data_IF_604804804497
#
_entry.id   IF_604804804497
#
_cell.length_a   1.000
_cell.length_b   1.000
_cell.length_c   1.000
_cell.angle_alpha   90.00
_cell.angle_beta   90.00
_cell.angle_gamma   90.00
#
_symmetry.space_group_name_H-M   'P 1'
#
loop_
_entity.id
_entity.type
_entity.pdbx_description
1 polymer ?
#
# COMPACT_ATOMS: atom_id res chain seq x y z
N UNK A 1 23.10 54.53 -14.75
CA UNK A 1 21.38 54.14 -14.73
C UNK A 1 20.96 53.64 -13.59
N UNK A 2 20.43 54.92 -12.83
CA UNK A 2 19.23 55.49 -12.64
C UNK A 2 18.01 54.58 -12.15
N UNK A 3 17.24 54.30 -11.44
CA UNK A 3 16.11 54.51 -11.07
C UNK A 3 15.88 52.94 -9.65
N UNK A 4 16.00 52.89 -8.36
CA UNK A 4 14.92 53.49 -7.76
C UNK A 4 13.55 52.39 -8.36
N UNK A 5 12.61 51.42 -7.12
CA UNK A 5 11.36 52.04 -6.72
C UNK A 5 11.28 50.80 -5.05
N UNK A 6 11.22 51.30 -4.08
CA UNK A 6 10.76 50.67 -2.73
C UNK A 6 9.46 50.39 -3.03
N UNK A 7 8.93 49.73 -2.41
CA UNK A 7 7.15 49.75 -2.14
C UNK A 7 7.15 48.85 -1.15
N UNK A 8 6.89 49.96 0.67
CA UNK A 8 6.62 48.67 1.35
C UNK A 8 5.28 49.46 1.07
N UNK A 9 4.28 47.97 2.00
CA UNK A 9 3.33 47.88 1.87
C UNK A 9 2.64 47.14 3.15
N UNK A 10 2.00 47.98 3.97
CA UNK A 10 2.07 48.00 5.45
C UNK A 10 0.85 47.13 6.14
N UNK A 11 1.06 46.24 7.65
CA UNK A 11 -0.14 46.08 8.20
C UNK A 11 -1.50 47.18 8.06
N UNK A 12 -2.16 46.77 8.00
CA UNK A 12 -3.59 47.05 8.66
C UNK A 12 -4.62 46.04 10.19
N UNK A 13 -4.75 46.42 10.83
CA UNK A 13 -5.13 45.89 11.84
C UNK A 13 -6.77 45.46 11.90
N UNK A 14 -7.71 45.19 12.54
CA UNK A 14 -8.58 44.75 13.36
C UNK A 14 -9.90 45.15 12.79
N UNK A 15 -10.90 43.76 12.38
CA UNK A 15 -12.08 43.86 13.36
C UNK A 15 -12.62 42.64 14.37
N UNK A 16 -12.77 43.23 15.34
CA UNK A 16 -12.99 42.50 16.23
C UNK A 16 -14.78 42.26 15.81
N UNK A 17 -15.57 40.95 15.89
CA UNK A 17 -16.71 40.83 15.85
C UNK A 17 -17.43 39.70 17.07
N UNK A 18 -16.95 40.51 18.49
CA UNK A 18 -18.09 39.93 19.40
C UNK A 18 -18.83 39.78 19.53
N UNK A 19 -19.97 38.85 18.93
CA UNK A 19 -21.42 39.27 19.11
C UNK A 19 -21.36 37.76 19.89
N UNK A 20 -22.98 37.94 20.77
CA UNK A 20 -23.34 37.75 22.23
C UNK A 20 -23.42 36.07 22.55
N UNK A 21 -22.67 35.93 23.67
CA UNK A 21 -22.69 34.76 24.62
C UNK A 21 -23.98 34.99 24.88
N UNK A 22 -25.26 33.94 25.01
CA UNK A 22 -26.03 33.80 25.93
C UNK A 22 -26.15 32.71 26.59
N UNK A 23 -25.61 33.12 27.94
CA UNK A 23 -25.79 32.45 29.30
C UNK A 23 -27.12 32.39 29.42
N UNK A 24 -27.94 31.40 28.97
CA UNK A 24 -29.00 30.70 29.39
C UNK A 24 -28.34 29.58 30.95
N UNK A 25 -28.21 29.82 31.67
CA UNK A 25 -28.12 28.67 32.60
C UNK A 25 -29.69 28.30 33.32
N UNK A 26 -29.45 27.00 33.48
CA UNK A 26 -30.39 26.18 34.12
C UNK A 26 -31.54 24.84 33.22
N UNK A 27 -31.32 23.70 33.38
CA UNK A 27 -30.75 23.11 35.20
C UNK A 27 -30.09 22.05 34.99
N UNK A 28 -29.06 21.49 35.88
CA UNK A 28 -28.43 20.18 36.02
C UNK A 28 -29.46 19.45 35.88
N UNK A 29 -29.60 18.91 34.92
CA UNK A 29 -30.51 17.29 34.49
C UNK A 29 -29.33 16.36 34.05
N UNK A 30 -29.06 15.06 34.51
CA UNK A 30 -28.23 14.13 34.22
C UNK A 30 -28.38 13.80 33.31
N UNK A 31 -27.14 14.09 32.30
CA UNK A 31 -26.57 13.62 31.32
C UNK A 31 -26.04 12.50 31.19
N UNK A 32 -27.18 11.48 30.72
CA UNK A 32 -27.44 10.19 30.19
C UNK A 32 -26.68 10.27 28.72
N UNK A 33 -25.56 9.47 28.55
CA UNK A 33 -25.42 9.26 27.13
C UNK A 33 -25.70 8.92 25.98
N UNK A 34 -26.19 10.13 25.67
CA UNK A 34 -27.16 10.73 24.01
C UNK A 34 -26.50 9.41 22.99
N UNK A 35 -27.26 8.28 22.88
CA UNK A 35 -27.04 7.14 22.14
C UNK A 35 -27.11 7.40 20.70
N UNK A 36 -25.24 7.14 20.42
CA UNK A 36 -25.28 7.75 19.00
C UNK A 36 -26.04 6.40 18.15
N UNK A 37 -27.34 7.51 17.20
CA UNK A 37 -27.88 6.78 16.61
C UNK A 37 -27.24 5.83 15.80
N UNK A 38 -27.63 4.88 15.43
CA UNK A 38 -26.80 3.86 14.28
C UNK A 38 -26.94 4.24 13.02
N UNK A 39 -25.29 4.46 12.73
CA UNK A 39 -25.05 4.86 10.98
C UNK A 39 -25.41 3.78 10.22
N UNK A 40 -26.33 4.03 9.30
CA UNK A 40 -26.57 2.96 8.22
C UNK A 40 -25.54 2.38 7.76
N UNK A 41 -25.92 0.67 8.57
CA UNK A 41 -24.85 -0.39 7.66
C UNK A 41 -24.65 0.02 6.24
N UNK A 42 -23.62 0.41 5.95
CA UNK A 42 -23.30 0.54 4.38
C UNK A 42 -23.70 -0.71 4.17
N UNK A 43 -24.16 -0.84 3.04
CA UNK A 43 -24.05 -2.45 2.55
C UNK A 43 -22.60 -2.99 2.61
N UNK A 44 -22.33 -3.94 3.38
CA UNK A 44 -21.21 -4.95 2.86
C UNK A 44 -20.85 -5.23 1.44
N UNK A 45 -19.45 -4.35 0.99
CA UNK A 45 -19.10 -4.73 -0.52
C UNK A 45 -18.97 -5.85 0.01
N UNK A 46 -19.42 -6.81 -1.33
CA UNK A 46 -18.59 -8.32 -1.36
C UNK A 46 -17.26 -8.22 -2.01
N UNK A 47 -16.42 -7.09 -1.87
CA UNK A 47 -15.20 -7.00 -1.67
C UNK A 47 -14.34 -6.88 -0.42
N UNK A 48 -13.55 -7.30 -0.54
CA UNK A 48 -12.36 -7.31 0.45
C UNK A 48 -11.28 -7.34 0.81
N UNK A 49 -9.93 -6.69 1.58
CA UNK A 49 -8.97 -6.58 1.96
C UNK A 49 -8.69 -4.87 0.54
N UNK A 50 -7.87 -5.36 -0.24
CA UNK A 50 -7.07 -4.82 -1.23
C UNK A 50 -8.06 -3.80 -1.78
N UNK A 51 -8.79 -4.63 -2.73
CA UNK A 51 -9.63 -4.12 -3.85
C UNK A 51 -10.97 -3.81 -2.98
N UNK A 52 -11.46 -3.94 -1.82
CA UNK A 52 -12.07 -2.97 -1.39
C UNK A 52 -11.98 -1.65 -1.11
N UNK A 53 -10.52 -1.56 -0.37
CA UNK A 53 -9.95 -0.46 0.19
C UNK A 53 -9.85 0.50 -1.25
N UNK A 54 -9.34 -0.50 -2.40
CA UNK A 54 -9.25 0.39 -3.50
C UNK A 54 -10.63 0.70 -4.26
N UNK A 55 -11.76 0.02 -4.52
CA UNK A 55 -13.18 0.26 -4.99
C UNK A 55 -13.40 1.59 -4.34
N UNK A 56 -13.29 1.93 -3.17
CA UNK A 56 -13.44 2.94 -2.42
C UNK A 56 -12.78 4.29 -2.76
N UNK A 57 -11.62 4.01 -2.88
CA UNK A 57 -10.60 5.17 -2.56
C UNK A 57 -10.23 5.85 -4.28
N UNK A 58 -10.55 5.02 -5.18
CA UNK A 58 -10.36 5.45 -6.23
C UNK A 58 -11.77 5.82 -6.78
N UNK A 59 -12.57 5.70 -6.30
CA UNK A 59 -14.09 6.16 -7.19
C UNK A 59 -14.82 5.47 -7.68
N UNK A 60 -14.91 4.04 -7.61
CA UNK A 60 -15.34 3.27 -8.43
C UNK A 60 -16.99 3.34 -8.29
N UNK A 61 -17.48 3.27 -9.56
CA UNK A 61 -18.76 3.32 -10.05
C UNK A 61 -19.56 2.07 -9.83
N UNK A 62 -20.61 1.93 -9.14
CA UNK A 62 -21.76 0.90 -8.50
C UNK A 62 -21.09 -0.57 -9.55
N UNK A 63 -21.65 -0.17 -10.99
CA UNK A 63 -21.17 -1.01 -12.05
C UNK A 63 -19.91 -1.38 -11.88
N UNK A 64 -18.72 -0.61 -11.77
CA UNK A 64 -17.68 -1.11 -11.74
C UNK A 64 -17.14 -2.04 -10.86
N UNK A 65 -18.05 -1.53 -9.48
CA UNK A 65 -17.94 -2.70 -8.42
C UNK A 65 -17.98 -3.89 -8.53
N UNK A 66 -18.85 -4.02 -9.11
CA UNK A 66 -20.21 -5.25 -9.50
C UNK A 66 -18.93 -5.77 -10.11
N UNK A 67 -18.65 -5.69 -11.54
CA UNK A 67 -17.49 -5.89 -12.25
C UNK A 67 -16.28 -6.57 -11.61
N UNK A 68 -15.53 -5.88 -10.85
CA UNK A 68 -14.59 -6.10 -10.37
C UNK A 68 -14.57 -7.17 -9.30
N UNK A 69 -16.16 -7.07 -8.40
CA UNK A 69 -16.65 -8.13 -7.40
C UNK A 69 -16.50 -9.88 -8.25
N UNK A 70 -16.90 -9.70 -9.65
CA UNK A 70 -16.90 -10.72 -10.26
C UNK A 70 -15.41 -11.40 -10.92
N UNK A 71 -14.68 -10.14 -11.28
CA UNK A 71 -13.45 -10.93 -11.63
C UNK A 71 -12.98 -10.85 -10.48
N UNK A 72 -12.39 -10.77 -9.11
CA UNK A 72 -11.52 -10.82 -7.81
C UNK A 72 -12.50 -12.33 -7.74
N UNK A 73 -13.63 -13.08 -7.60
CA UNK A 73 -14.09 -14.38 -7.73
C UNK A 73 -13.48 -15.38 -8.31
N UNK A 74 -13.94 -14.60 -10.02
CA UNK A 74 -13.19 -15.97 -11.03
C UNK A 74 -11.86 -15.83 -11.00
N UNK A 75 -10.98 -14.81 -10.49
CA UNK A 75 -9.49 -14.94 -9.97
C UNK A 75 -9.06 -15.98 -8.99
N UNK A 76 -9.77 -15.68 -7.75
CA UNK A 76 -9.67 -16.39 -6.74
C UNK A 76 -9.73 -17.99 -6.85
N UNK A 77 -11.10 -17.90 -7.50
CA UNK A 77 -11.41 -19.79 -8.29
C UNK A 77 -10.38 -20.29 -8.94
N UNK A 78 -9.59 -19.42 -10.25
CA UNK A 78 -8.76 -19.88 -10.70
C UNK A 78 -7.55 -19.96 -10.16
N UNK A 79 -7.39 -19.57 -9.55
CA UNK A 79 -5.73 -19.18 -8.36
C UNK A 79 -5.83 -20.54 -8.04
N UNK A 80 -7.29 -20.94 -7.31
CA UNK A 80 -7.39 -22.02 -6.04
C UNK A 80 -7.25 -23.07 -7.38
N UNK A 81 -7.97 -23.59 -8.27
CA UNK A 81 -7.34 -24.72 -9.39
C UNK A 81 -6.82 -24.72 -9.52
N UNK A 82 -5.34 -23.78 -9.88
CA UNK A 82 -4.06 -24.07 -10.11
C UNK A 82 -2.96 -24.40 -9.23
N UNK A 83 -3.88 -23.86 -7.64
CA UNK A 83 -3.13 -24.52 -6.29
C UNK A 83 -3.36 -25.90 -6.08
N UNK A 84 -4.49 -26.34 -6.34
CA UNK A 84 -4.58 -27.89 -6.27
C UNK A 84 -3.70 -28.29 -7.30
N UNK A 85 -4.07 -28.23 -8.81
CA UNK A 85 -2.99 -29.32 -9.99
C UNK A 85 -1.96 -28.94 -9.69
N UNK A 86 -1.46 -27.84 -9.07
CA UNK A 86 0.28 -28.17 -8.89
C UNK A 86 0.78 -28.27 -7.33
N UNK A 87 -0.13 -28.81 -6.39
CA UNK A 87 -0.03 -28.82 -4.89
C UNK A 87 1.08 -29.79 -4.30
N UNK A 88 1.04 -31.14 -5.33
CA UNK A 88 2.15 -32.32 -5.16
C UNK A 88 3.29 -32.14 -5.74
N UNK A 89 3.07 -31.94 -6.97
CA UNK A 89 4.27 -31.26 -7.57
C UNK A 89 5.26 -30.23 -7.30
N UNK A 90 4.37 -29.16 -6.54
CA UNK A 90 5.25 -28.50 -5.32
C UNK A 90 5.47 -29.37 -3.87
N UNK A 91 4.80 -29.75 -3.82
CA UNK A 91 5.20 -30.78 -2.70
C UNK A 91 6.79 -31.78 -3.02
N UNK A 92 6.77 -32.19 -4.13
CA UNK A 92 7.85 -33.68 -4.72
C UNK A 92 9.13 -32.29 -4.77
N UNK A 93 8.58 -31.30 -5.14
CA UNK A 93 10.23 -30.12 -5.67
C UNK A 93 10.87 -29.65 -4.37
N UNK A 94 9.50 -29.28 -3.17
CA UNK A 94 10.39 -29.04 -1.71
C UNK A 94 11.04 -30.11 -1.27
N UNK A 95 10.82 -32.09 -1.37
CA UNK A 95 11.23 -32.43 -0.87
C UNK A 95 12.93 -32.81 -1.55
N UNK A 96 12.79 -32.41 -2.46
CA UNK A 96 13.27 -33.11 -3.45
C UNK A 96 15.06 -31.60 -3.70
N UNK A 97 14.49 -30.28 -3.18
CA UNK A 97 15.16 -29.20 -2.66
C UNK A 97 16.19 -29.98 -1.45
N UNK A 98 15.19 -30.07 -0.46
CA UNK A 98 15.88 -30.67 1.18
C UNK A 98 16.64 -31.65 0.71
N UNK A 99 16.25 -32.47 0.11
CA UNK A 99 17.07 -33.61 -0.15
C UNK A 99 18.93 -33.75 -0.74
N UNK A 100 18.17 -32.85 -1.74
CA UNK A 100 20.07 -32.02 -2.89
C UNK A 100 20.56 -31.16 -0.92
N UNK A 101 20.38 -30.50 -0.36
CA UNK A 101 20.82 -29.61 0.67
C UNK A 101 21.22 -31.05 1.15
N UNK A 102 20.19 -31.53 1.79
CA UNK A 102 21.09 -32.62 3.13
C UNK A 102 21.96 -33.05 2.15
N UNK A 103 22.39 -33.84 0.93
CA UNK A 103 23.38 -34.37 0.28
C UNK A 103 24.48 -33.47 -0.22
N UNK A 104 24.48 -31.59 0.18
CA UNK A 104 25.49 -30.75 -0.57
C UNK A 104 25.30 -30.60 -1.92
N UNK A 105 24.18 -31.39 -2.92
CA UNK A 105 24.03 -31.23 -4.46
C UNK A 105 23.53 -30.22 -4.62
N UNK A 106 24.26 -29.57 -4.84
CA UNK A 106 24.02 -27.85 -5.52
C UNK A 106 23.13 -28.02 -6.88
N UNK A 107 24.00 -29.10 -7.89
CA UNK A 107 23.50 -28.95 -9.19
C UNK A 107 21.64 -29.80 -9.17
N UNK A 108 21.19 -30.89 -8.24
CA UNK A 108 20.52 -31.17 -7.94
C UNK A 108 19.38 -30.05 -7.49
N UNK A 109 19.67 -29.19 -6.45
CA UNK A 109 18.90 -28.91 -5.87
C UNK A 109 18.69 -27.24 -6.31
N UNK A 110 19.38 -26.94 -7.41
CA UNK A 110 19.54 -25.28 -8.60
C UNK A 110 17.76 -26.20 -9.30
N UNK A 111 18.35 -27.61 -10.32
CA UNK A 111 17.80 -27.85 -10.59
C UNK A 111 15.79 -27.64 -10.23
N UNK A 112 15.84 -28.60 -9.02
CA UNK A 112 14.31 -28.45 -8.37
C UNK A 112 13.94 -26.87 -8.23
N UNK A 113 14.62 -26.14 -7.98
CA UNK A 113 14.46 -24.68 -7.84
C UNK A 113 13.80 -24.22 -9.49
N UNK A 114 15.10 -24.53 -9.88
CA UNK A 114 13.98 -24.16 -11.52
C UNK A 114 12.71 -24.51 -11.97
N UNK A 115 12.54 -26.09 -11.58
CA UNK A 115 11.37 -26.64 -12.16
C UNK A 115 10.51 -25.84 -11.00
N UNK A 116 10.41 -25.85 -9.95
CA UNK A 116 9.78 -25.16 -9.30
C UNK A 116 9.13 -23.61 -9.17
N UNK A 117 10.06 -22.38 -10.22
CA UNK A 117 9.85 -21.49 -10.39
C UNK A 117 8.87 -21.56 -11.72
N UNK A 118 9.22 -22.48 -12.79
CA UNK A 118 8.25 -22.71 -13.96
C UNK A 118 6.90 -23.42 -13.40
N UNK A 119 6.47 -24.13 -12.25
CA UNK A 119 5.25 -24.68 -11.76
C UNK A 119 4.61 -23.45 -11.09
N UNK A 120 5.34 -22.43 -10.41
CA UNK A 120 4.81 -21.11 -9.76
C UNK A 120 4.78 -20.21 -11.11
N UNK A 121 5.02 -20.05 -11.95
CA UNK A 121 4.71 -19.17 -13.54
C UNK A 121 3.85 -19.41 -13.98
N UNK A 122 2.70 -20.13 -13.65
CA UNK A 122 1.53 -20.87 -14.25
C UNK A 122 0.70 -20.12 -13.52
N UNK A 123 0.42 -19.97 -11.99
CA UNK A 123 -0.31 -19.39 -11.42
C UNK A 123 0.15 -18.02 -11.22
N UNK A 124 1.56 -17.43 -11.26
CA UNK A 124 1.53 -16.00 -11.51
C UNK A 124 0.64 -15.74 -12.87
N UNK A 125 0.92 -16.44 -14.44
CA UNK A 125 0.63 -15.88 -15.33
C UNK A 125 -1.21 -15.89 -14.79
N UNK A 126 -2.11 -16.48 -14.60
CA UNK A 126 -3.53 -16.57 -14.29
C UNK A 126 -3.77 -15.11 -13.51
N UNK A 127 -3.03 -15.02 -12.36
CA UNK A 127 -3.16 -13.66 -11.69
C UNK A 127 -3.01 -12.58 -12.45
N UNK A 128 -1.43 -12.56 -13.25
CA UNK A 128 -1.54 -11.59 -14.19
C UNK A 128 -2.64 -11.05 -15.12
N UNK A 129 -3.06 -12.25 -15.62
CA UNK A 129 -4.57 -11.74 -16.76
C UNK A 129 -5.62 -11.79 -16.22
N UNK A 130 -6.10 -11.63 -14.92
CA UNK A 130 -7.11 -10.65 -14.03
C UNK A 130 -6.83 -9.83 -14.01
N UNK A 131 -5.28 -9.89 -13.14
CA UNK A 131 -4.83 -8.41 -13.31
C UNK A 131 -5.53 -7.11 -14.29
N UNK A 132 -4.65 -7.62 -15.19
CA UNK A 132 -5.39 -6.99 -16.62
C UNK A 132 -6.77 -6.59 -16.69
N UNK A 133 -7.55 -7.97 -16.77
CA UNK A 133 -8.28 -7.62 -17.12
C UNK A 133 -9.45 -5.93 -16.03
N UNK A 134 -8.72 -6.41 -15.15
CA UNK A 134 -9.47 -5.24 -13.57
C UNK A 134 -8.78 -4.17 -14.01
N UNK A 135 -7.52 -3.89 -14.31
CA UNK A 135 -7.05 -2.57 -15.09
C UNK A 135 -7.46 -1.90 -15.78
N UNK A 136 -8.45 -2.35 -17.28
CA UNK A 136 -9.08 -2.64 -18.14
C UNK A 136 -10.05 -1.76 -17.51
N UNK A 137 -11.05 -2.15 -16.77
CA UNK A 137 -12.16 -1.65 -15.66
C UNK A 137 -11.87 -0.28 -15.67
N UNK A 138 -10.90 0.11 -15.62
CA UNK A 138 -10.57 1.24 -14.82
C UNK A 138 -10.39 2.69 -15.86
N UNK A 139 -10.70 3.85 -15.50
CA UNK A 139 -9.99 5.20 -16.14
C UNK A 139 -8.19 5.53 -15.57
N UNK A 140 -7.69 6.29 -16.41
CA UNK A 140 -6.40 6.72 -16.34
C UNK A 140 -6.31 7.57 -15.19
N UNK A 141 -6.95 8.22 -14.32
CA UNK A 141 -7.14 8.70 -12.85
C UNK A 141 -7.31 7.58 -12.09
N UNK A 142 -8.04 6.80 -12.29
CA UNK A 142 -8.27 5.16 -10.78
C UNK A 142 -7.36 4.69 -10.91
N UNK A 143 -6.75 4.51 -12.00
CA UNK A 143 -5.43 3.82 -12.33
C UNK A 143 -4.29 4.20 -11.39
N UNK A 144 -4.34 5.83 -11.61
CA UNK A 144 -3.25 6.80 -11.25
C UNK A 144 -3.67 6.83 -9.43
N UNK A 145 -4.59 6.83 -8.94
CA UNK A 145 -4.87 6.58 -7.61
C UNK A 145 -4.79 5.36 -7.20
N UNK A 146 -4.50 3.89 -7.52
CA UNK A 146 -4.33 2.71 -7.32
C UNK A 146 -2.76 2.52 -7.13
N UNK A 147 -2.11 3.10 -8.25
CA UNK A 147 -0.69 2.91 -8.15
C UNK A 147 -0.03 3.45 -7.20
N UNK A 148 -0.73 4.83 -6.81
CA UNK A 148 0.32 5.73 -5.82
C UNK A 148 -0.50 5.31 -4.41
N UNK A 149 -1.64 4.51 -4.26
CA UNK A 149 -2.02 3.63 -3.33
C UNK A 149 -0.83 2.26 -3.04
N UNK A 150 -0.56 1.70 -3.97
CA UNK A 150 0.12 0.61 -3.95
C UNK A 150 1.92 0.72 -3.34
N UNK A 151 2.15 2.15 -4.06
CA UNK A 151 3.31 2.72 -3.36
C UNK A 151 3.47 2.97 -2.23
N UNK A 152 2.30 3.58 -1.65
CA UNK A 152 2.40 4.57 -0.45
C UNK A 152 2.19 3.09 0.70
N UNK A 153 1.38 1.96 0.19
CA UNK A 153 1.70 1.38 1.41
C UNK A 153 3.03 0.49 1.24
N UNK A 154 3.71 0.48 0.46
CA UNK A 154 5.36 -0.29 0.16
C UNK A 154 6.05 0.41 0.98
N UNK A 155 6.08 1.77 0.69
CA UNK A 155 6.59 3.07 1.58
C UNK A 155 6.17 2.73 2.91
N UNK A 156 4.90 3.06 3.67
CA UNK A 156 4.26 3.39 4.67
C UNK A 156 5.07 1.75 5.42
N UNK A 157 5.03 0.73 5.23
CA UNK A 157 5.91 -0.20 5.49
C UNK A 157 7.32 -0.52 5.75
N UNK A 158 8.28 0.27 4.86
CA UNK A 158 9.45 0.50 4.79
C UNK A 158 9.90 1.51 5.96
N UNK A 159 8.82 2.41 5.88
CA UNK A 159 9.37 3.94 7.00
C UNK A 159 8.40 3.72 8.15
N UNK A 160 7.86 2.60 8.24
CA UNK A 160 6.65 2.07 9.64
C UNK A 160 7.85 2.59 11.28
N UNK A 161 9.14 2.57 11.23
CA UNK A 161 10.02 2.83 12.19
C UNK A 161 10.50 4.13 12.42
N UNK A 162 10.08 4.74 11.43
CA UNK A 162 10.30 6.42 11.51
C UNK A 162 9.03 7.10 12.51
N UNK A 163 7.84 6.18 12.26
CA UNK A 163 6.72 6.66 12.89
C UNK A 163 6.70 8.73 12.53
N UNK A 164 5.65 8.45 11.17
CA UNK A 164 5.55 9.63 10.36
C UNK A 164 5.13 9.83 11.08
N UNK A 165 4.43 11.60 10.81
CA UNK A 165 3.59 12.77 11.43
C UNK A 165 2.45 12.05 10.37
N UNK A 166 1.63 12.85 10.40
CA UNK A 166 0.89 12.87 9.29
C UNK A 166 0.88 13.87 8.11
N UNK A 167 1.60 14.85 8.68
CA UNK A 167 2.35 16.06 7.14
C UNK A 167 2.91 14.96 6.55
N UNK A 168 3.80 14.73 7.14
CA UNK A 168 5.06 13.61 6.42
C UNK A 168 4.41 12.33 5.64
N UNK A 169 3.39 11.79 6.19
CA UNK A 169 2.24 10.62 5.64
C UNK A 169 1.72 11.16 4.16
N UNK A 170 1.62 12.50 4.33
CA UNK A 170 0.76 13.67 3.27
C UNK A 170 1.97 13.66 1.95
N UNK A 171 2.96 14.40 2.51
CA UNK A 171 4.35 13.63 1.70
C UNK A 171 4.83 12.67 0.99
N UNK A 172 4.93 12.09 1.85
CA UNK A 172 5.33 10.35 1.27
C UNK A 172 4.37 10.29 0.29
N UNK A 173 2.59 10.13 0.30
CA UNK A 173 1.28 9.96 -0.38
C UNK A 173 1.81 11.02 -1.84
N UNK A 174 2.04 12.46 -1.39
CA UNK A 174 2.49 12.88 -3.15
C UNK A 174 3.32 12.38 -3.69
N UNK A 175 4.55 11.75 -3.66
CA UNK A 175 5.81 11.37 -3.75
C UNK A 175 5.27 9.85 -4.29
N UNK A 176 4.58 9.29 -3.58
CA UNK A 176 4.11 7.66 -4.51
C UNK A 176 2.96 8.09 -5.28
N UNK A 177 1.71 8.48 -5.31
CA UNK A 177 1.39 9.31 -6.40
C UNK A 177 1.78 9.77 -7.65
N UNK A 178 3.09 10.44 -7.38
CA UNK A 178 4.03 11.23 -8.67
C UNK A 178 4.67 10.38 -9.08
N UNK A 179 5.44 9.08 -8.50
CA UNK A 179 5.78 8.08 -9.42
C UNK A 179 5.03 7.05 -9.89
N UNK A 180 3.91 7.11 -9.38
CA UNK A 180 2.80 6.21 -9.86
C UNK A 180 2.62 6.73 -11.41
N UNK A 181 1.93 7.78 -11.36
CA UNK A 181 1.75 8.62 -12.06
C UNK A 181 2.63 8.78 -13.88
N UNK A 182 4.57 8.53 -13.10
CA UNK A 182 4.60 8.16 -14.09
C UNK A 182 5.34 6.90 -15.19
N UNK A 183 4.92 6.25 -13.74
CA UNK A 183 4.62 4.52 -14.69
C UNK A 183 3.48 3.94 -15.26
N UNK A 184 2.29 4.89 -14.91
CA UNK A 184 1.17 4.79 -15.73
C UNK A 184 0.99 3.52 -15.52
N UNK A 185 0.09 2.64 -16.18
CA UNK A 185 -0.41 1.07 -16.27
C UNK A 185 0.35 -0.16 -15.56
N UNK A 186 1.85 0.31 -15.43
CA UNK A 186 2.78 -0.41 -14.96
C UNK A 186 3.21 -0.18 -13.37
N UNK A 187 2.62 0.63 -13.00
CA UNK A 187 2.70 1.10 -11.45
C UNK A 187 1.63 -0.62 -10.83
N UNK A 188 0.54 -0.94 -11.62
CA UNK A 188 -0.38 -1.81 -11.16
C UNK A 188 -0.44 -3.22 -12.03
N UNK A 189 0.17 -3.56 -12.85
CA UNK A 189 -0.01 -4.52 -14.34
C UNK A 189 1.62 -4.86 -14.46
N UNK A 190 2.26 -4.66 -14.04
CA UNK A 190 4.14 -4.89 -14.42
C UNK A 190 3.96 -6.35 -14.29
N UNK A 191 4.80 -6.84 -15.07
CA UNK A 191 4.02 -9.14 -15.16
C UNK A 191 5.82 -9.15 -16.38
N UNK A 192 6.46 -8.94 -16.76
CA UNK A 192 7.40 -8.86 -17.71
C UNK A 192 8.57 -8.48 -16.65
N UNK A 193 9.76 -8.70 -17.28
CA UNK A 193 10.96 -9.01 -16.26
C UNK A 193 11.23 -6.64 -16.62
N UNK A 194 11.33 -6.50 -17.69
CA UNK A 194 12.15 -5.06 -17.80
C UNK A 194 10.80 -4.16 -17.04
N UNK A 195 9.54 -3.98 -16.93
CA UNK A 195 8.64 -3.57 -16.57
C UNK A 195 8.39 -3.54 -15.38
N UNK A 196 9.13 -4.80 -14.31
CA UNK A 196 9.25 -5.00 -13.05
C UNK A 196 10.26 -4.23 -12.51
N UNK A 197 11.64 -4.33 -13.65
CA UNK A 197 12.78 -3.31 -12.93
C UNK A 197 12.62 -1.68 -13.48
N UNK A 198 11.78 -1.38 -14.23
CA UNK A 198 11.15 0.08 -14.18
C UNK A 198 10.63 0.24 -12.79
N UNK A 199 9.49 -0.02 -12.47
CA UNK A 199 9.01 -0.63 -11.28
C UNK A 199 9.48 -0.09 -9.79
N UNK A 200 10.38 -1.03 -10.08
CA UNK A 200 11.12 -1.70 -8.59
C UNK A 200 12.43 -0.14 -8.66
N UNK A 201 13.27 0.33 -9.50
CA UNK A 201 14.06 1.65 -9.96
C UNK A 201 12.82 3.02 -9.76
N UNK A 202 11.68 2.91 -9.54
CA UNK A 202 10.61 4.15 -9.26
C UNK A 202 10.90 4.21 -8.08
N UNK A 203 10.25 2.63 -7.72
CA UNK A 203 10.17 2.42 -6.02
C UNK A 203 11.17 3.02 -5.08
N UNK A 204 12.51 2.93 -5.30
CA UNK A 204 13.50 3.05 -5.26
C UNK A 204 13.90 4.80 -5.14
N UNK A 205 13.89 5.19 -6.03
CA UNK A 205 13.76 6.69 -6.61
C UNK A 205 13.02 7.57 -5.40
N UNK A 206 11.30 6.83 -5.52
CA UNK A 206 10.66 7.28 -4.45
C UNK A 206 11.36 7.81 -2.77
N UNK A 207 11.54 5.93 -2.47
CA UNK A 207 12.03 6.09 -1.78
C UNK A 207 13.28 6.78 -1.13
N UNK A 208 14.15 6.91 -1.55
CA UNK A 208 15.29 8.04 -1.76
C UNK A 208 14.90 9.38 -1.47
N UNK A 209 13.68 10.00 -2.19
CA UNK A 209 13.32 10.92 -2.37
C UNK A 209 13.21 11.35 -1.04
N UNK A 210 11.87 10.38 0.11
CA UNK A 210 11.20 10.58 1.20
C UNK A 210 11.85 10.31 1.97
N UNK A 211 13.50 9.71 2.17
CA UNK A 211 14.40 9.35 3.06
C UNK A 211 15.09 10.99 3.23
N UNK A 212 15.11 12.06 1.90
CA UNK A 212 16.03 12.71 1.69
C UNK A 212 15.30 14.17 2.01
N UNK A 213 13.63 14.25 1.75
CA UNK A 213 12.77 15.52 1.64
C UNK A 213 12.30 15.03 2.91
N UNK A 214 11.64 14.18 3.08
CA UNK A 214 10.41 14.01 4.27
C UNK A 214 10.71 13.62 5.54
N UNK A 215 11.63 12.61 5.53
CA UNK A 215 12.64 12.50 7.46
C UNK A 215 13.24 13.34 7.75
N UNK A 216 13.26 13.89 9.16
CA UNK A 216 13.97 14.47 9.81
C UNK A 216 15.49 13.21 9.47
N UNK A 217 16.52 14.33 10.29
CA UNK A 217 17.88 13.41 10.78
C UNK A 217 18.21 12.50 11.26
N UNK A 218 16.93 12.62 12.66
CA UNK A 218 16.59 11.63 13.44
C UNK A 218 16.24 10.46 13.43
N UNK A 219 14.75 10.61 12.52
CA UNK A 219 14.03 9.52 11.63
C UNK A 219 14.96 8.69 10.62
N UNK A 220 16.04 9.62 9.85
CA UNK A 220 16.78 8.52 9.09
C UNK A 220 17.72 7.87 9.71
N UNK A 221 18.22 8.60 11.27
CA UNK A 221 19.11 7.39 12.13
C UNK A 221 18.57 6.78 12.52
N UNK A 222 16.64 6.65 13.21
CA UNK A 222 16.63 5.50 13.42
C UNK A 222 16.30 4.24 12.43
N UNK A 223 15.62 4.94 11.17
CA UNK A 223 16.01 4.03 10.17
C UNK A 223 17.21 2.92 9.76
N UNK A 224 18.46 3.47 10.40
CA UNK A 224 19.51 3.10 9.89
C UNK A 224 19.96 2.15 11.61
N UNK A 225 19.47 2.14 12.66
CA UNK A 225 19.43 1.25 13.58
C UNK A 225 18.70 -0.10 13.49
N UNK A 226 20.68 -1.06 13.45
CA UNK A 226 19.28 -2.39 13.45
C UNK A 226 18.60 -2.59 14.48
N UNK A 227 17.51 -3.44 14.23
CA UNK A 227 17.26 -4.01 15.69
C UNK A 227 17.89 -4.32 16.74
N UNK A 228 18.07 -3.64 18.30
CA UNK A 228 18.79 -4.36 19.09
C UNK A 228 17.70 -5.65 19.25
N UNK A 229 18.40 -6.56 19.53
CA UNK A 229 17.29 -7.72 19.16
C UNK A 229 16.83 -7.56 21.00
N UNK A 230 15.47 -8.13 20.41
CA UNK A 230 14.40 -8.52 21.84
C UNK A 230 15.28 -9.84 22.54
N UNK A 231 16.17 -9.78 23.50
CA UNK A 231 16.47 -10.27 24.88
C UNK A 231 15.65 -11.17 24.88
N UNK A 232 15.22 -12.37 24.30
CA UNK A 232 14.61 -13.78 24.53
C UNK A 232 14.69 -13.63 25.88
N UNK A 233 13.73 -13.74 27.01
CA UNK A 233 13.47 -14.58 28.46
C UNK A 233 14.06 -15.61 28.34
N UNK A 234 15.18 -15.74 29.29
CA UNK A 234 16.01 -17.56 28.93
C UNK A 234 14.55 -18.46 29.44
N UNK A 235 14.28 -19.22 29.06
CA UNK A 235 13.62 -19.94 29.60
C UNK A 235 14.19 -21.02 31.14
N UNK A 236 13.43 -21.11 32.13
CA UNK A 236 13.93 -21.78 33.04
C UNK A 236 14.20 -23.56 32.32
N UNK A 237 15.00 -23.90 32.81
CA UNK A 237 15.24 -25.54 32.97
C UNK A 237 14.58 -25.84 33.73
N UNK A 238 13.18 -26.77 34.00
CA UNK A 238 13.45 -27.58 34.78
C UNK A 238 13.68 -28.86 33.95
#
# INVERSE_FOLDING_TARGET
MKRLFSVVWALALLALTAGPVLAQAEPVGEDKPKAKKPKPKKPKSGLRGEYAIMASKAGFTDEQKTKLKALVKEMNEAVRKEAEASKEKLAELKKAIEAAKKAKDKAAGQEARKKMAEVKKASKAVKAGYQKKIVELMTAEQRGKWGGFVFYRSASRKFAKAKLTDDQKKAVRTLCDAAAKELGDLAISASAKEDKKKVQAAVKKASEQISRQVLTDEQRKAMKAKAKGKDKPAKPKD
#
